data_IF_545083638602
#
_entry.id   IF_545083638602
#
_cell.length_a   1.000
_cell.length_b   1.000
_cell.length_c   1.000
_cell.angle_alpha   90.00
_cell.angle_beta   90.00
_cell.angle_gamma   90.00
#
_symmetry.space_group_name_H-M   'P 1'
#
loop_
_entity.id
_entity.type
_entity.pdbx_description
1 polymer ?
#
# COMPACT_ATOMS: atom_id res chain seq x y z
N UNK A 1 17.13 -29.78 14.91
CA UNK A 1 16.93 -30.92 14.96
C UNK A 1 17.10 -31.10 13.07
N UNK A 2 17.56 -32.11 12.77
CA UNK A 2 17.85 -32.72 11.81
C UNK A 2 17.07 -34.02 11.75
N UNK A 3 15.94 -33.48 10.63
CA UNK A 3 14.60 -34.11 10.93
C UNK A 3 13.64 -34.19 9.91
N UNK A 4 13.37 -34.71 8.86
CA UNK A 4 11.67 -34.35 8.14
C UNK A 4 10.85 -34.60 8.41
N UNK A 5 9.71 -34.15 9.06
CA UNK A 5 8.60 -34.22 9.28
C UNK A 5 7.95 -34.69 8.43
N UNK A 6 7.97 -36.20 7.70
CA UNK A 6 7.54 -36.56 6.80
C UNK A 6 5.96 -36.67 6.63
N UNK A 7 5.75 -37.14 7.60
CA UNK A 7 4.24 -37.84 7.84
C UNK A 7 3.27 -37.51 9.15
N UNK A 8 1.96 -36.77 8.83
CA UNK A 8 1.17 -36.15 9.76
C UNK A 8 1.36 -37.05 11.29
N UNK A 9 1.93 -38.34 10.91
CA UNK A 9 1.57 -39.48 12.40
C UNK A 9 3.00 -39.05 12.64
N UNK A 10 3.93 -39.03 12.29
CA UNK A 10 5.33 -38.59 13.34
C UNK A 10 5.11 -37.38 13.85
N UNK A 11 4.20 -36.42 13.18
CA UNK A 11 3.74 -35.11 13.84
C UNK A 11 3.27 -35.53 15.16
N UNK A 12 2.38 -36.63 15.42
CA UNK A 12 1.21 -36.30 16.23
C UNK A 12 1.83 -37.38 17.44
N UNK A 13 3.05 -38.31 16.96
CA UNK A 13 3.87 -39.40 17.93
C UNK A 13 4.92 -38.49 18.51
N UNK A 14 6.05 -37.80 17.91
CA UNK A 14 6.68 -36.58 18.42
C UNK A 14 6.09 -35.43 19.08
N UNK A 15 4.89 -34.86 18.95
CA UNK A 15 4.08 -34.26 19.91
C UNK A 15 2.97 -34.74 21.35
N UNK A 16 2.92 -35.87 20.81
CA UNK A 16 2.60 -36.66 22.21
C UNK A 16 3.55 -37.09 22.86
N UNK A 17 4.66 -37.70 22.61
CA UNK A 17 6.17 -37.57 23.49
C UNK A 17 6.34 -36.51 24.13
N UNK A 18 6.39 -35.57 23.28
CA UNK A 18 6.68 -34.38 24.05
C UNK A 18 5.29 -33.43 25.33
N UNK A 19 4.42 -34.32 25.56
CA UNK A 19 3.07 -33.91 26.31
C UNK A 19 1.94 -33.46 25.38
N UNK A 20 2.10 -33.11 23.57
CA UNK A 20 1.96 -32.35 23.37
C UNK A 20 0.10 -33.07 22.54
N UNK A 21 -1.15 -32.77 23.11
CA UNK A 21 -2.26 -33.27 22.02
C UNK A 21 -3.08 -32.30 21.13
N UNK A 22 -2.51 -32.91 19.63
CA UNK A 22 -2.84 -31.94 18.94
C UNK A 22 -4.33 -33.00 18.29
N UNK A 23 -5.51 -31.97 19.40
CA UNK A 23 -6.73 -32.66 18.89
C UNK A 23 -7.64 -31.16 18.55
N UNK A 24 -7.05 -30.19 18.17
CA UNK A 24 -8.07 -28.55 18.00
C UNK A 24 -7.90 -28.76 16.60
N UNK A 25 -8.30 -27.30 16.36
CA UNK A 25 -8.61 -27.31 14.72
C UNK A 25 -8.01 -26.22 14.12
N UNK A 26 -7.27 -25.17 14.55
CA UNK A 26 -6.50 -24.11 14.48
C UNK A 26 -5.27 -24.16 15.28
N UNK A 27 -4.11 -24.29 14.88
CA UNK A 27 -3.17 -24.04 15.40
C UNK A 27 -2.26 -22.55 14.88
N UNK A 28 -1.43 -22.42 16.04
CA UNK A 28 -0.20 -21.12 15.50
C UNK A 28 0.44 -21.31 16.78
N UNK A 29 1.67 -20.33 16.65
CA UNK A 29 2.92 -20.60 16.94
C UNK A 29 2.53 -18.65 17.39
N UNK A 30 3.53 -18.46 18.68
CA UNK A 30 4.14 -17.59 18.78
C UNK A 30 5.68 -17.26 19.43
N UNK A 31 6.24 -16.43 19.26
CA UNK A 31 8.09 -16.67 18.88
C UNK A 31 8.56 -15.60 20.06
N UNK A 32 8.91 -15.83 21.16
CA UNK A 32 8.99 -14.52 21.91
C UNK A 32 10.87 -14.52 22.21
N UNK A 33 11.02 -13.47 21.67
CA UNK A 33 12.89 -13.01 21.91
C UNK A 33 13.07 -12.29 22.50
N UNK A 34 14.17 -12.03 23.59
CA UNK A 34 14.63 -11.23 24.31
C UNK A 34 16.18 -11.04 24.06
N UNK A 35 16.98 -10.08 24.55
CA UNK A 35 18.90 -10.39 24.60
C UNK A 35 18.81 -10.99 25.66
N UNK A 36 18.67 -11.37 26.69
CA UNK A 36 18.79 -11.82 27.87
C UNK A 36 17.94 -13.52 27.61
N UNK A 37 17.98 -13.36 26.79
CA UNK A 37 17.76 -15.34 26.60
C UNK A 37 17.71 -16.04 28.06
N UNK A 38 18.70 -16.15 28.63
CA UNK A 38 18.32 -16.70 30.09
C UNK A 38 17.17 -16.57 30.72
N UNK A 39 16.90 -15.19 31.26
CA UNK A 39 15.83 -15.05 32.06
C UNK A 39 14.40 -15.23 31.49
N UNK A 40 14.56 -15.13 30.14
CA UNK A 40 13.50 -15.35 29.17
C UNK A 40 13.28 -17.21 29.20
N UNK A 41 14.43 -17.73 29.11
CA UNK A 41 14.03 -19.33 29.14
C UNK A 41 13.74 -19.80 30.53
N UNK A 42 14.03 -18.92 31.26
CA UNK A 42 13.82 -19.09 32.86
C UNK A 42 12.26 -18.83 33.34
N UNK A 43 11.77 -17.59 32.86
CA UNK A 43 10.61 -17.00 32.49
C UNK A 43 9.29 -18.35 31.83
N UNK A 44 9.91 -18.27 30.90
CA UNK A 44 9.09 -19.35 29.76
C UNK A 44 9.16 -21.23 30.65
N UNK A 45 10.33 -21.37 31.45
CA UNK A 45 9.58 -22.84 32.18
C UNK A 45 8.94 -22.62 33.16
N UNK A 46 8.89 -21.62 33.88
CA UNK A 46 7.73 -20.82 35.34
C UNK A 46 6.58 -21.35 34.43
N UNK A 47 6.05 -20.33 33.28
CA UNK A 47 4.66 -20.43 32.74
C UNK A 47 4.24 -21.93 32.38
N UNK A 48 5.21 -22.76 31.93
CA UNK A 48 5.04 -24.27 31.48
C UNK A 48 4.93 -25.08 32.76
N UNK A 49 5.36 -24.76 33.73
CA UNK A 49 5.18 -25.42 35.23
C UNK A 49 3.65 -25.09 35.76
N UNK A 50 2.87 -23.79 35.48
CA UNK A 50 2.09 -23.47 36.11
C UNK A 50 0.79 -23.65 34.99
N UNK A 51 1.08 -23.75 33.56
CA UNK A 51 -0.18 -23.53 32.66
C UNK A 51 0.27 -25.22 31.94
N UNK A 52 -1.15 -26.35 32.38
CA UNK A 52 -0.92 -27.67 31.86
C UNK A 52 -1.36 -28.03 30.12
N UNK A 53 -1.65 -26.54 29.76
CA UNK A 53 -2.11 -26.59 28.14
C UNK A 53 -1.65 -25.87 27.17
N UNK A 54 -0.14 -25.37 27.89
CA UNK A 54 0.81 -24.46 27.08
C UNK A 54 1.99 -25.00 26.46
N UNK A 55 2.51 -24.85 25.52
CA UNK A 55 4.01 -25.87 25.53
C UNK A 55 4.63 -24.91 24.42
N UNK A 56 5.86 -24.60 25.68
CA UNK A 56 6.39 -23.87 25.16
C UNK A 56 7.87 -25.00 24.93
N UNK A 57 8.28 -24.18 24.02
CA UNK A 57 9.82 -24.88 23.21
C UNK A 57 11.14 -24.00 22.92
N UNK A 58 12.27 -24.19 23.97
CA UNK A 58 13.35 -23.13 23.51
C UNK A 58 13.91 -23.95 22.13
N UNK A 59 13.86 -22.41 21.16
CA UNK A 59 15.01 -22.40 20.17
C UNK A 59 15.98 -22.40 19.74
N UNK A 60 16.33 -21.28 20.16
CA UNK A 60 17.88 -20.61 20.57
C UNK A 60 18.26 -20.52 21.72
N UNK A 61 19.84 -19.84 22.09
CA UNK A 61 19.50 -19.28 23.42
C UNK A 61 18.94 -17.63 23.71
N UNK A 62 18.47 -17.47 22.56
CA UNK A 62 17.63 -16.20 22.57
C UNK A 62 16.08 -16.04 22.55
N UNK A 63 15.45 -17.23 22.39
CA UNK A 63 14.47 -17.55 21.69
C UNK A 63 13.40 -18.37 22.44
N UNK A 64 11.94 -18.43 22.63
CA UNK A 64 11.21 -19.27 23.16
C UNK A 64 10.16 -19.03 22.35
N UNK A 65 9.90 -20.83 21.65
CA UNK A 65 8.09 -20.68 21.15
C UNK A 65 7.04 -21.16 22.15
N UNK A 66 5.90 -20.92 21.52
CA UNK A 66 4.82 -21.39 22.14
C UNK A 66 4.00 -21.78 21.22
N UNK A 67 3.26 -23.17 21.20
CA UNK A 67 2.45 -23.44 20.52
C UNK A 67 1.43 -23.57 21.07
N UNK A 68 0.19 -22.83 20.22
CA UNK A 68 -1.23 -22.45 20.73
C UNK A 68 -1.95 -22.70 19.73
N UNK A 69 -3.75 -22.89 20.10
CA UNK A 69 -4.22 -23.63 19.59
C UNK A 69 -5.94 -22.63 19.82
N UNK A 70 -6.64 -22.90 18.92
CA UNK A 70 -8.24 -21.96 18.71
C UNK A 70 -9.09 -22.86 19.50
N UNK A 71 -9.98 -22.16 20.24
CA UNK A 71 -11.32 -23.52 20.41
C UNK A 71 -12.15 -23.07 20.25
N UNK A 72 -13.23 -23.88 19.84
CA UNK A 72 -15.11 -22.83 19.64
C UNK A 72 -15.28 -22.38 20.67
N UNK A 73 -14.89 -22.96 22.04
CA UNK A 73 -15.24 -21.84 23.69
C UNK A 73 -14.52 -20.79 23.74
N UNK A 74 -12.87 -20.59 23.34
CA UNK A 74 -12.29 -19.64 23.58
C UNK A 74 -11.57 -19.51 22.15
N UNK A 75 -12.20 -18.73 21.07
CA UNK A 75 -11.37 -17.86 20.28
C UNK A 75 -10.33 -16.66 20.69
N UNK A 76 -9.63 -16.86 21.44
CA UNK A 76 -8.75 -15.86 21.91
C UNK A 76 -7.87 -15.37 20.44
N UNK A 77 -7.83 -14.69 20.66
CA UNK A 77 -6.94 -13.54 19.20
C UNK A 77 -6.15 -13.39 19.43
N UNK A 78 -5.24 -14.08 18.83
CA UNK A 78 -3.74 -14.60 18.66
C UNK A 78 -2.97 -13.40 19.48
N UNK A 79 -2.64 -11.92 18.83
CA UNK A 79 -2.55 -10.73 19.24
C UNK A 79 -2.89 -10.85 21.09
N UNK A 80 -4.16 -10.80 21.43
CA UNK A 80 -3.95 -10.95 22.91
C UNK A 80 -3.58 -11.50 23.74
N UNK A 81 -2.90 -12.64 22.88
CA UNK A 81 -2.44 -13.86 23.55
C UNK A 81 -1.07 -13.83 23.91
N UNK A 82 -0.19 -13.09 22.60
CA UNK A 82 0.84 -12.84 22.58
C UNK A 82 1.07 -11.44 23.63
N UNK A 83 0.65 -10.41 23.72
CA UNK A 83 0.56 -9.48 24.93
C UNK A 83 0.39 -9.87 25.80
N UNK A 84 -0.26 -10.90 26.57
CA UNK A 84 -0.70 -10.89 27.68
C UNK A 84 0.42 -11.95 27.95
N UNK A 85 0.64 -13.07 27.11
CA UNK A 85 2.09 -13.22 27.47
C UNK A 85 3.69 -13.22 28.12
N UNK A 86 3.76 -11.94 27.16
CA UNK A 86 4.55 -11.28 26.92
C UNK A 86 4.43 -10.43 27.94
N UNK A 87 3.92 -10.05 28.54
CA UNK A 87 3.47 -9.31 29.91
C UNK A 87 3.94 -10.22 31.21
N UNK A 88 2.95 -11.85 31.31
CA UNK A 88 3.58 -12.49 32.60
C UNK A 88 5.21 -12.56 32.64
N UNK A 89 5.61 -12.94 31.08
CA UNK A 89 7.39 -13.50 31.20
C UNK A 89 8.03 -12.14 31.42
N UNK A 90 7.48 -10.47 31.83
CA UNK A 90 7.75 -9.67 31.96
C UNK A 90 8.13 -9.41 33.71
N UNK A 91 6.73 -10.07 34.09
CA UNK A 91 6.68 -10.23 35.40
C UNK A 91 7.23 -11.75 36.34
N UNK A 92 7.70 -12.27 35.56
CA UNK A 92 8.35 -13.31 35.89
C UNK A 92 10.02 -13.44 35.55
N UNK A 93 10.01 -12.16 35.37
CA UNK A 93 11.87 -11.73 34.97
C UNK A 93 12.22 -11.34 33.45
N UNK A 94 11.47 -11.60 32.84
CA UNK A 94 12.07 -11.27 31.33
C UNK A 94 12.25 -10.14 31.14
N UNK A 95 13.35 -9.53 30.45
CA UNK A 95 13.42 -7.97 29.53
C UNK A 95 13.19 -7.48 28.54
N UNK A 96 12.73 -6.64 27.63
CA UNK A 96 12.72 -6.53 26.37
C UNK A 96 12.07 -7.62 25.41
N UNK A 97 11.00 -8.15 26.21
CA UNK A 97 10.73 -9.41 25.34
C UNK A 97 9.77 -9.00 23.80
N UNK A 98 10.11 -9.26 22.67
CA UNK A 98 9.54 -9.06 21.70
C UNK A 98 8.55 -10.42 21.06
N UNK A 99 7.50 -9.90 20.40
CA UNK A 99 6.63 -11.35 20.29
C UNK A 99 6.55 -11.10 18.25
N UNK A 100 6.90 -12.54 18.01
CA UNK A 100 6.61 -12.85 16.38
C UNK A 100 4.94 -13.57 16.72
N UNK A 101 4.28 -13.35 15.97
CA UNK A 101 3.04 -14.49 15.94
C UNK A 101 2.50 -14.44 14.26
N UNK A 102 2.80 -16.23 14.31
CA UNK A 102 2.46 -16.71 13.21
C UNK A 102 0.75 -16.65 12.87
N UNK A 103 0.71 -17.29 11.37
CA UNK A 103 -0.83 -17.28 11.16
C UNK A 103 -1.26 -18.82 11.22
N UNK A 104 -2.20 -18.41 12.11
CA UNK A 104 -3.70 -19.49 12.35
C UNK A 104 -3.73 -20.87 10.98
N UNK A 105 -3.31 -21.77 11.16
CA UNK A 105 -3.09 -23.02 10.31
C UNK A 105 -4.04 -24.39 11.15
N UNK A 106 -4.72 -24.47 9.87
CA UNK A 106 -5.93 -26.08 10.48
C UNK A 106 -5.00 -27.45 10.00
N UNK A 107 -3.75 -27.41 9.19
CA UNK A 107 -3.02 -28.42 8.85
C UNK A 107 -1.87 -28.70 9.64
N UNK A 108 -2.01 -29.99 10.51
CA UNK A 108 -0.47 -29.39 11.42
C UNK A 108 0.73 -30.06 10.98
N UNK A 109 0.89 -30.46 9.75
CA UNK A 109 2.06 -30.03 8.97
C UNK A 109 2.72 -28.91 8.68
N UNK A 110 1.62 -27.98 8.69
CA UNK A 110 1.94 -26.46 7.85
C UNK A 110 2.18 -25.42 9.40
N UNK A 111 1.99 -26.46 10.45
CA UNK A 111 2.29 -25.59 12.14
C UNK A 111 4.26 -25.35 11.76
N UNK A 112 4.54 -25.84 11.59
CA UNK A 112 6.01 -24.97 10.90
C UNK A 112 6.13 -23.61 10.13
N UNK A 113 5.21 -23.82 8.84
CA UNK A 113 5.27 -22.66 8.51
C UNK A 113 4.69 -21.46 9.65
N UNK A 114 3.81 -21.72 10.33
CA UNK A 114 3.40 -20.50 11.35
C UNK A 114 4.79 -20.22 12.52
N UNK A 115 5.54 -21.37 12.27
CA UNK A 115 6.82 -21.04 13.50
C UNK A 115 7.53 -20.23 13.08
N UNK A 116 8.21 -20.48 11.15
CA UNK A 116 8.83 -19.67 10.78
C UNK A 116 8.67 -18.02 10.67
N UNK A 117 7.30 -18.07 10.40
CA UNK A 117 6.85 -16.56 10.34
C UNK A 117 6.80 -15.73 11.92
N UNK A 118 7.10 -16.77 12.69
CA UNK A 118 6.26 -16.39 14.14
C UNK A 118 7.99 -15.54 14.49
N UNK A 119 8.98 -16.34 14.20
CA UNK A 119 10.38 -16.16 14.55
C UNK A 119 10.76 -14.90 13.91
N UNK A 120 10.39 -15.17 12.14
CA UNK A 120 10.94 -13.72 11.58
C UNK A 120 10.55 -11.95 12.21
N UNK A 121 8.44 -12.49 12.31
CA UNK A 121 8.15 -11.12 13.00
C UNK A 121 8.71 -11.14 14.11
N UNK A 122 8.99 -12.05 15.46
CA UNK A 122 10.13 -11.79 16.40
C UNK A 122 11.35 -11.06 16.26
N UNK A 123 12.59 -11.40 15.61
CA UNK A 123 13.19 -10.67 15.00
C UNK A 123 13.23 -9.23 14.48
N UNK A 124 12.15 -9.24 13.64
CA UNK A 124 11.83 -7.97 13.08
C UNK A 124 11.50 -6.84 14.13
N UNK A 125 10.27 -7.57 15.10
CA UNK A 125 9.87 -6.68 16.36
C UNK A 125 10.62 -6.26 17.21
N UNK A 126 12.01 -6.87 17.79
CA UNK A 126 13.46 -6.48 17.66
C UNK A 126 13.91 -5.32 16.86
N UNK A 127 14.19 -5.15 15.76
CA UNK A 127 14.83 -4.52 14.95
C UNK A 127 14.17 -2.96 14.57
N UNK A 128 12.70 -2.91 14.53
CA UNK A 128 12.30 -1.58 14.48
C UNK A 128 11.32 -1.90 15.79
N UNK A 129 11.56 -2.05 17.45
CA UNK A 129 11.06 -1.59 18.18
C UNK A 129 9.82 -1.47 18.45
N UNK A 130 9.61 -2.82 18.01
CA UNK A 130 8.01 -3.25 18.37
C UNK A 130 7.64 -4.55 19.04
N UNK A 131 6.74 -4.50 19.80
CA UNK A 131 7.17 -5.47 21.11
C UNK A 131 6.48 -6.85 20.85
N UNK A 132 5.05 -6.70 19.89
CA UNK A 132 4.22 -7.52 19.13
C UNK A 132 4.49 -7.13 18.07
N UNK A 133 4.43 -8.42 16.94
CA UNK A 133 4.10 -8.40 15.70
C UNK A 133 3.63 -9.53 14.83
N UNK A 134 2.41 -9.35 14.66
CA UNK A 134 1.52 -10.79 13.68
C UNK A 134 1.66 -10.37 12.12
N UNK A 135 2.40 -11.71 11.74
CA UNK A 135 2.51 -12.04 10.66
C UNK A 135 1.75 -12.01 9.76
N UNK A 136 0.28 -11.96 10.03
CA UNK A 136 -1.25 -11.69 8.94
C UNK A 136 -1.19 -10.08 9.33
N UNK A 137 -1.29 -9.57 9.84
CA UNK A 137 -0.87 -7.78 9.62
C UNK A 137 0.46 -7.32 8.82
N UNK A 138 1.14 -7.85 9.16
CA UNK A 138 2.41 -7.74 8.27
C UNK A 138 2.28 -7.99 6.56
N UNK A 139 1.60 -9.15 6.28
CA UNK A 139 1.26 -9.18 5.10
C UNK A 139 0.03 -8.58 4.18
N UNK A 140 -0.36 -7.97 5.02
CA UNK A 140 -1.62 -6.61 5.08
C UNK A 140 -0.79 -5.47 4.84
N UNK A 141 0.27 -5.40 5.08
CA UNK A 141 1.08 -3.64 5.18
C UNK A 141 2.32 -3.87 3.83
N UNK A 142 2.19 -5.82 3.61
CA UNK A 142 3.25 -5.67 2.48
C UNK A 142 2.72 -6.26 1.26
N UNK A 143 1.75 -6.45 1.27
CA UNK A 143 1.33 -7.22 -0.21
C UNK A 143 -0.08 -6.19 -0.64
N UNK A 144 -0.46 -4.96 0.06
CA UNK A 144 -1.33 -4.35 -0.33
C UNK A 144 -1.39 -3.61 -1.86
N UNK A 145 -1.88 -3.51 -2.77
CA UNK A 145 -1.89 -2.30 -3.96
C UNK A 145 -1.71 -1.30 -3.59
N UNK A 146 -0.54 -0.70 -3.99
CA UNK A 146 -0.67 0.88 -3.30
C UNK A 146 -1.38 2.15 -4.93
N UNK A 147 -2.61 2.33 -4.71
CA UNK A 147 -2.85 3.31 -5.82
C UNK A 147 -3.97 3.90 -5.15
N UNK A 148 -3.93 5.17 -4.12
CA UNK A 148 -4.93 5.11 -3.42
C UNK A 148 -6.01 6.82 -3.63
N UNK A 149 -7.18 6.75 -3.77
CA UNK A 149 -7.86 7.34 -4.34
C UNK A 149 -7.32 9.47 -4.54
N UNK A 150 -6.59 9.40 -3.75
CA UNK A 150 -5.80 10.76 -3.81
C UNK A 150 -4.76 10.69 -4.73
N UNK A 151 -4.05 9.54 -5.31
CA UNK A 151 -3.38 9.08 -5.84
C UNK A 151 -3.65 9.93 -7.30
N UNK A 152 -5.05 8.50 -7.29
CA UNK A 152 -5.75 8.72 -8.46
C UNK A 152 -6.18 10.04 -8.79
N UNK A 153 -6.94 10.93 -7.87
CA UNK A 153 -7.48 12.41 -8.35
C UNK A 153 -6.22 13.04 -8.95
N UNK A 154 -5.02 13.11 -8.13
CA UNK A 154 -3.64 14.05 -8.48
C UNK A 154 -3.25 13.60 -9.91
N UNK A 155 -3.45 12.67 -10.42
CA UNK A 155 -3.41 12.29 -11.43
C UNK A 155 -4.43 12.93 -12.64
N UNK A 156 -5.25 13.00 -12.26
CA UNK A 156 -6.25 13.38 -13.29
C UNK A 156 -6.02 14.67 -13.32
N UNK A 157 -6.06 15.08 -12.15
CA UNK A 157 -5.88 16.91 -12.45
C UNK A 157 -4.58 16.68 -12.68
N UNK A 158 -3.32 16.58 -12.77
CA UNK A 158 -2.49 16.75 -14.00
C UNK A 158 -2.51 16.44 -15.03
N UNK A 159 -2.70 15.31 -15.47
CA UNK A 159 -3.18 15.23 -16.91
C UNK A 159 -4.39 15.76 -17.37
N UNK A 160 -5.29 16.30 -16.96
CA UNK A 160 -6.28 17.45 -17.72
C UNK A 160 -5.53 18.25 -17.44
N UNK A 161 -4.56 19.19 -16.98
CA UNK A 161 -4.03 20.24 -16.60
C UNK A 161 -2.63 20.39 -17.85
N UNK A 162 -2.65 19.56 -18.74
CA UNK A 162 -1.44 19.20 -19.59
C UNK A 162 0.13 19.23 -18.42
N UNK A 163 -0.05 19.15 -17.70
CA UNK A 163 1.28 18.85 -16.29
C UNK A 163 2.13 17.94 -16.44
N UNK A 164 3.07 17.69 -17.21
CA UNK A 164 3.39 16.01 -18.08
C UNK A 164 4.70 15.85 -16.87
N UNK A 165 5.23 16.90 -16.31
CA UNK A 165 5.83 16.45 -14.90
C UNK A 165 5.29 15.92 -14.09
N UNK A 166 3.97 16.84 -13.28
CA UNK A 166 3.60 16.13 -12.39
C UNK A 166 3.17 14.65 -12.75
N UNK A 167 2.71 14.01 -13.87
CA UNK A 167 2.40 13.29 -14.14
C UNK A 167 3.48 11.86 -14.08
N UNK A 168 4.78 12.37 -14.77
CA UNK A 168 6.00 11.70 -14.40
C UNK A 168 6.39 11.75 -12.56
N UNK A 169 6.51 12.34 -11.75
CA UNK A 169 6.44 12.18 -10.61
C UNK A 169 5.46 11.27 -9.53
N UNK A 170 4.04 11.52 -9.78
CA UNK A 170 3.18 10.53 -9.58
C UNK A 170 3.48 9.26 -10.30
N UNK A 171 3.90 8.76 -11.16
CA UNK A 171 4.75 7.66 -12.08
C UNK A 171 5.75 6.62 -11.07
N UNK A 172 6.64 8.12 -11.19
CA UNK A 172 7.52 7.33 -10.19
C UNK A 172 7.28 7.13 -8.75
N UNK A 173 6.30 8.07 -7.98
CA UNK A 173 5.98 7.30 -6.96
C UNK A 173 5.26 5.96 -6.99
N UNK A 174 4.24 5.29 -8.06
CA UNK A 174 3.38 4.50 -7.99
C UNK A 174 4.56 3.25 -8.11
N UNK A 175 5.86 3.63 -8.81
CA UNK A 175 6.91 2.66 -8.63
C UNK A 175 7.59 2.50 -7.70
N UNK A 176 8.00 3.54 -6.75
CA UNK A 176 8.46 3.12 -5.44
C UNK A 176 8.00 3.39 -4.44
N UNK A 177 6.18 3.01 -4.25
CA UNK A 177 5.34 2.53 -3.57
C UNK A 177 5.57 0.52 -3.84
N UNK A 178 5.15 0.63 -5.20
CA UNK A 178 4.55 -0.71 -5.34
C UNK A 178 5.64 -1.66 -6.10
N UNK A 179 7.06 -1.11 -6.17
CA UNK A 179 8.27 -2.22 -6.56
C UNK A 179 9.25 -2.33 -5.37
N UNK A 180 9.64 -0.47 -4.98
CA UNK A 180 10.75 -0.36 -4.37
C UNK A 180 10.29 -1.02 -2.79
N UNK A 181 9.29 -0.72 -1.85
CA UNK A 181 9.02 -0.95 -1.00
C UNK A 181 8.33 -2.03 -0.57
N UNK A 182 7.02 -2.09 -1.63
CA UNK A 182 6.31 -3.50 -1.60
C UNK A 182 6.73 -4.36 -2.60
N UNK A 183 7.06 -5.38 -1.90
CA UNK A 183 6.83 -6.67 -3.26
C UNK A 183 5.58 -7.56 -3.46
N UNK A 184 4.80 -6.38 -4.41
CA UNK A 184 4.31 -6.97 -4.79
C UNK A 184 3.66 -8.50 -5.13
N UNK A 185 2.84 -9.20 -4.94
CA UNK A 185 2.71 -10.20 -5.80
C UNK A 185 1.92 -9.81 -7.14
N UNK A 186 2.16 -11.32 -8.33
CA UNK A 186 1.30 -10.82 -9.62
C UNK A 186 -0.19 -10.57 -9.68
N UNK A 187 -0.49 -10.98 -8.61
CA UNK A 187 -2.19 -10.40 -8.78
C UNK A 187 -2.21 -9.15 -8.22
N UNK A 188 -1.67 -8.63 -6.93
CA UNK A 188 -1.63 -7.30 -6.53
C UNK A 188 -1.54 -6.44 -7.70
N UNK A 189 -0.02 -6.46 -8.40
CA UNK A 189 0.27 -5.98 -9.67
C UNK A 189 -0.59 -5.86 -10.75
N UNK A 190 -1.18 -7.12 -11.36
CA UNK A 190 -2.98 -6.82 -11.78
C UNK A 190 -3.65 -5.70 -11.44
N UNK A 191 -3.88 -5.87 -10.30
CA UNK A 191 -4.86 -4.62 -9.41
C UNK A 191 -4.83 -3.27 -9.47
N UNK A 192 -2.76 -2.90 -9.14
CA UNK A 192 -2.73 -1.66 -9.59
C UNK A 192 -2.89 -1.28 -11.20
N UNK A 193 -2.57 -2.27 -11.80
CA UNK A 193 -2.85 -1.75 -13.74
C UNK A 193 -4.39 -1.61 -13.62
N UNK A 194 -4.98 -2.57 -13.24
CA UNK A 194 -6.28 -2.15 -13.49
C UNK A 194 -7.00 -0.57 -13.30
N UNK A 195 -6.25 -0.14 -11.79
CA UNK A 195 -7.23 0.77 -11.05
C UNK A 195 -6.34 1.76 -11.76
N UNK A 196 -5.23 1.88 -12.77
CA UNK A 196 -4.85 2.84 -13.58
C UNK A 196 -5.31 2.87 -14.48
N UNK A 197 -5.20 1.69 -15.50
CA UNK A 197 -5.89 1.79 -16.44
C UNK A 197 -7.86 2.60 -16.38
N UNK A 198 -8.32 1.52 -15.75
CA UNK A 198 -9.74 2.38 -15.60
C UNK A 198 -9.63 4.24 -15.07
N UNK A 199 -8.86 4.35 -14.57
CA UNK A 199 -8.64 6.40 -14.41
C UNK A 199 -7.91 6.54 -15.97
N UNK A 200 -7.31 5.84 -16.51
CA UNK A 200 -7.13 6.43 -18.17
C UNK A 200 -8.64 6.39 -18.86
N UNK A 201 -9.36 5.28 -19.19
CA UNK A 201 -10.23 5.22 -19.26
C UNK A 201 -11.23 6.45 -19.25
N UNK A 202 -11.19 6.19 -18.03
CA UNK A 202 -12.25 7.45 -17.48
C UNK A 202 -11.94 8.74 -18.06
N UNK A 203 -10.83 9.20 -18.21
CA UNK A 203 -10.23 10.35 -18.81
C UNK A 203 -10.26 10.57 -20.20
N UNK A 204 -9.83 9.68 -20.88
CA UNK A 204 -10.29 9.43 -22.37
C UNK A 204 -12.10 10.05 -22.61
N UNK A 205 -12.70 8.85 -22.17
CA UNK A 205 -14.08 9.00 -22.15
C UNK A 205 -14.76 10.76 -21.72
N UNK A 206 -14.48 11.09 -20.88
CA UNK A 206 -14.44 12.73 -19.85
C UNK A 206 -13.80 13.44 -21.13
N UNK A 207 -13.15 13.50 -22.43
CA UNK A 207 -12.33 14.41 -22.80
C UNK A 207 -12.80 14.28 -23.91
N UNK A 208 -13.43 13.50 -24.50
CA UNK A 208 -14.50 13.24 -25.91
C UNK A 208 -13.04 12.48 -26.58
N UNK A 209 -12.22 12.22 -25.77
CA UNK A 209 -11.17 12.08 -27.41
C UNK A 209 -10.93 10.31 -27.78
N UNK A 210 -10.48 10.41 -29.09
CA UNK A 210 -10.64 8.94 -29.30
C UNK A 210 -9.21 8.44 -29.42
N UNK A 211 -9.12 7.78 -27.86
CA UNK A 211 -8.69 6.67 -28.03
C UNK A 211 -8.88 5.19 -28.12
N UNK A 212 -8.04 4.80 -29.10
CA UNK A 212 -8.67 3.28 -29.71
C UNK A 212 -8.04 2.26 -28.07
N UNK A 213 -9.18 2.48 -27.18
CA UNK A 213 -9.57 1.56 -25.50
C UNK A 213 -9.32 0.38 -26.25
N UNK A 214 -9.32 -0.50 -27.32
CA UNK A 214 -9.39 -1.70 -27.40
C UNK A 214 -8.12 -2.24 -27.54
N UNK A 215 -7.37 -1.56 -28.44
CA UNK A 215 -6.00 -1.54 -28.65
C UNK A 215 -4.92 -1.56 -27.55
N UNK A 216 -5.00 -0.05 -26.42
CA UNK A 216 -4.56 -0.01 -25.22
C UNK A 216 -5.00 -0.85 -24.22
N UNK A 217 -5.99 -1.80 -23.86
CA UNK A 217 -6.51 -2.46 -23.06
C UNK A 217 -5.72 -3.95 -23.88
N UNK A 218 -5.41 -4.24 -24.88
CA UNK A 218 -4.84 -5.40 -25.27
C UNK A 218 -3.41 -5.19 -25.35
N UNK A 219 -2.67 -3.58 -25.36
CA UNK A 219 -1.35 -3.61 -24.79
C UNK A 219 -1.03 -3.89 -23.67
N UNK A 220 -1.99 -3.26 -22.58
CA UNK A 220 -1.62 -3.43 -21.09
C UNK A 220 -1.57 -4.65 -20.64
N UNK A 221 -2.73 -5.48 -21.30
CA UNK A 221 -2.90 -7.01 -20.84
C UNK A 221 -1.97 -7.62 -20.94
N UNK A 222 -1.45 -7.67 -22.52
CA UNK A 222 -0.32 -8.60 -23.16
C UNK A 222 0.79 -8.56 -22.44
N UNK A 223 1.11 -7.26 -21.77
CA UNK A 223 2.41 -6.96 -20.86
C UNK A 223 2.47 -7.89 -19.46
N UNK A 224 3.53 -8.77 -19.41
CA UNK A 224 3.48 -10.04 -18.45
C UNK A 224 4.10 -9.30 -16.89
N UNK A 225 4.69 -8.19 -17.87
CA UNK A 225 5.59 -7.42 -16.95
C UNK A 225 4.75 -6.28 -15.91
N UNK A 226 4.90 -6.38 -14.46
CA UNK A 226 4.01 -5.20 -14.22
C UNK A 226 4.94 -3.68 -13.80
N UNK A 227 6.60 -3.76 -14.36
CA UNK A 227 7.00 -2.29 -14.47
C UNK A 227 6.53 -2.14 -16.38
N UNK A 228 7.10 -3.21 -17.37
CA UNK A 228 6.43 -2.49 -18.47
C UNK A 228 4.97 -2.66 -18.89
N UNK A 229 4.00 -2.70 -18.13
CA UNK A 229 2.98 -2.32 -18.05
C UNK A 229 2.41 -0.66 -17.65
N UNK A 230 3.73 -0.66 -16.67
CA UNK A 230 2.91 0.78 -15.97
C UNK A 230 3.72 2.03 -17.35
N UNK A 231 4.60 1.72 -17.75
CA UNK A 231 5.90 2.27 -18.69
C UNK A 231 4.73 2.27 -19.93
N UNK A 232 3.63 1.70 -20.39
CA UNK A 232 2.86 2.09 -21.12
C UNK A 232 1.90 2.71 -20.81
N UNK A 233 1.14 2.31 -19.51
CA UNK A 233 0.54 3.44 -19.17
C UNK A 233 0.94 4.74 -18.87
N UNK A 234 1.74 4.89 -18.62
CA UNK A 234 2.26 6.43 -18.09
C UNK A 234 2.67 6.97 -19.83
N UNK A 235 3.34 6.29 -20.57
CA UNK A 235 3.23 6.71 -21.88
C UNK A 235 1.85 7.41 -22.45
N UNK A 236 0.72 6.66 -22.40
CA UNK A 236 -0.33 6.52 -22.54
C UNK A 236 -0.93 8.32 -21.59
N UNK A 237 -0.87 8.66 -20.86
CA UNK A 237 -0.95 9.67 -19.81
C UNK A 237 -0.59 10.73 -20.16
N UNK A 238 1.10 10.75 -20.26
CA UNK A 238 1.85 11.91 -20.86
C UNK A 238 1.08 12.33 -22.28
N UNK A 239 0.88 11.44 -23.14
CA UNK A 239 0.28 11.43 -24.71
C UNK A 239 -1.29 12.09 -24.02
N UNK A 240 -2.29 12.01 -23.46
CA UNK A 240 -3.23 12.99 -23.25
C UNK A 240 -2.89 14.31 -22.49
N UNK A 241 -1.59 14.33 -21.79
CA UNK A 241 -0.89 15.19 -21.34
C UNK A 241 -0.75 16.78 -22.34
N UNK A 242 -0.15 16.22 -23.31
CA UNK A 242 0.73 16.88 -24.11
C UNK A 242 -0.98 17.32 -25.10
N UNK A 243 -1.51 16.23 -25.57
CA UNK A 243 -2.74 16.67 -25.99
C UNK A 243 -3.64 17.72 -25.98
N UNK A 244 -3.63 17.64 -24.21
CA UNK A 244 -4.52 19.14 -23.45
C UNK A 244 -3.89 19.93 -23.29
N UNK A 245 -2.18 20.24 -23.24
CA UNK A 245 -1.22 21.12 -23.57
C UNK A 245 -1.77 22.17 -24.74
N UNK A 246 -1.38 20.90 -25.94
CA UNK A 246 -2.01 22.21 -26.91
C UNK A 246 -3.19 21.98 -27.51
N UNK A 247 -4.02 21.70 -26.70
CA UNK A 247 -5.78 22.19 -26.98
C UNK A 247 -5.81 23.58 -26.01
N UNK A 248 -5.39 23.59 -25.03
CA UNK A 248 -5.15 24.72 -24.12
C UNK A 248 -4.68 26.13 -24.67
N UNK A 249 -3.49 25.64 -25.25
CA UNK A 249 -2.59 26.80 -25.96
C UNK A 249 -3.17 27.40 -27.24
N UNK A 250 -3.72 26.31 -27.85
CA UNK A 250 -4.35 26.46 -29.51
C UNK A 250 -5.89 27.78 -28.96
N UNK A 251 -6.10 27.41 -27.77
CA UNK A 251 -7.96 27.75 -27.30
C UNK A 251 -7.29 29.53 -26.56
N UNK A 252 -6.41 29.53 -26.11
CA UNK A 252 -6.15 30.95 -25.64
C UNK A 252 -5.63 31.24 -26.81
N UNK A 253 -4.53 30.76 -27.82
CA UNK A 253 -4.10 31.43 -28.55
C UNK A 253 -5.43 32.29 -29.81
N UNK A 254 -6.53 31.35 -30.12
CA UNK A 254 -7.49 31.77 -30.97
C UNK A 254 -8.66 33.02 -29.90
N UNK A 255 -8.43 32.79 -29.01
CA UNK A 255 -9.07 33.74 -27.56
C UNK A 255 -8.56 34.69 -28.03
N UNK A 256 -7.15 34.75 -28.10
CA UNK A 256 -6.55 35.99 -27.66
C UNK A 256 -6.46 36.78 -29.26
N UNK A 257 -6.67 36.09 -30.23
CA UNK A 257 -7.19 36.26 -31.79
C UNK A 257 -8.34 37.65 -32.17
N UNK A 258 -8.97 36.57 -31.37
CA UNK A 258 -10.82 37.25 -31.03
C UNK A 258 -11.21 38.57 -30.37
N UNK A 259 -9.97 38.56 -30.04
CA UNK A 259 -10.16 39.79 -28.80
C UNK A 259 -9.19 40.87 -29.30
N UNK A 260 -8.29 41.05 -29.69
CA UNK A 260 -7.54 41.62 -31.11
C UNK A 260 -8.08 42.00 -31.89
N UNK A 261 -9.50 40.92 -32.81
CA UNK A 261 -9.84 41.62 -33.80
C UNK A 261 -11.68 42.56 -33.13
N UNK A 262 -11.49 42.09 -32.35
CA UNK A 262 -13.13 43.05 -31.38
C UNK A 262 -12.68 44.36 -30.84
N UNK A 263 -11.19 44.66 -30.70
CA UNK A 263 -10.63 45.58 -30.27
C UNK A 263 -10.67 46.35 -31.27
N UNK A 264 -9.48 45.69 -32.79
CA UNK A 264 -9.62 46.64 -33.81
C UNK A 264 -11.16 47.39 -34.69
N UNK A 265 -11.79 46.56 -34.87
CA UNK A 265 -12.73 46.83 -35.36
C UNK A 265 -13.68 48.04 -34.38
N UNK A 266 -13.33 48.24 -33.43
CA UNK A 266 -14.13 48.76 -32.07
C UNK A 266 -13.50 50.15 -31.90
N UNK A 267 -12.17 50.05 -32.43
CA UNK A 267 -11.17 51.12 -32.31
C UNK A 267 -11.94 52.89 -31.76
N UNK A 268 -12.35 52.64 -33.31
CA UNK A 268 -13.12 54.33 -32.97
C UNK A 268 -13.92 54.62 -32.64
N UNK A 269 -14.96 53.47 -31.56
CA UNK A 269 -16.09 53.66 -30.77
C UNK A 269 -15.43 54.12 -29.28
N UNK A 270 -15.99 55.67 -28.76
CA UNK A 270 -15.59 56.50 -28.37
C UNK A 270 -16.23 55.46 -26.94
N UNK A 271 -16.90 55.10 -26.93
CA UNK A 271 -17.59 54.11 -25.88
C UNK A 271 -16.86 52.83 -26.05
N UNK A 272 -15.81 52.45 -25.94
CA UNK A 272 -14.88 51.51 -26.13
C UNK A 272 -14.17 51.55 -24.80
N UNK A 273 -14.81 50.57 -23.84
CA UNK A 273 -14.23 50.50 -22.61
C UNK A 273 -13.77 48.78 -22.04
N UNK A 274 -13.46 48.97 -21.09
CA UNK A 274 -13.31 47.24 -20.30
C UNK A 274 -14.80 46.91 -20.04
N UNK A 275 -16.23 47.29 -19.68
CA UNK A 275 -17.39 47.05 -18.87
C UNK A 275 -17.82 46.24 -20.67
N UNK A 276 -17.46 46.91 -21.86
CA UNK A 276 -18.03 46.45 -23.21
C UNK A 276 -17.79 45.70 -23.92
N UNK A 277 -16.41 45.46 -23.43
CA UNK A 277 -15.41 44.52 -23.93
C UNK A 277 -15.74 42.67 -23.07
N UNK A 278 -16.23 43.05 -21.83
CA UNK A 278 -16.65 42.14 -20.99
C UNK A 278 -17.93 41.77 -20.69
N UNK A 279 -18.46 42.67 -21.71
CA UNK A 279 -19.49 42.69 -21.64
C UNK A 279 -19.91 41.53 -23.25
N UNK A 280 -18.80 41.78 -24.56
CA UNK A 280 -18.96 40.94 -25.69
C UNK A 280 -18.18 39.47 -25.02
N UNK A 281 -17.65 39.35 -24.05
CA UNK A 281 -16.57 38.21 -23.80
C UNK A 281 -16.89 38.11 -22.26
N UNK A 282 -18.06 36.89 -22.36
CA UNK A 282 -18.76 37.03 -20.81
C UNK A 282 -18.09 36.62 -19.55
N UNK A 283 -16.59 36.06 -19.72
CA UNK A 283 -16.15 34.90 -18.87
C UNK A 283 -14.84 36.41 -18.06
N UNK A 284 -15.09 37.40 -18.55
CA UNK A 284 -13.87 37.86 -17.78
C UNK A 284 -13.80 38.63 -16.08
N UNK A 285 -13.58 37.69 -15.63
CA UNK A 285 -13.36 38.19 -14.04
C UNK A 285 -12.02 37.81 -13.58
N UNK A 286 -11.44 36.35 -13.79
CA UNK A 286 -10.27 35.89 -13.42
C UNK A 286 -8.85 36.54 -14.32
N UNK A 287 -9.35 36.58 -15.68
CA UNK A 287 -7.77 36.98 -16.59
C UNK A 287 -7.54 38.70 -16.71
N UNK A 288 -8.95 39.31 -15.65
CA UNK A 288 -8.83 40.64 -16.11
C UNK A 288 -7.50 41.15 -14.77
N UNK A 289 -7.85 40.53 -13.26
CA UNK A 289 -6.75 40.59 -12.54
C UNK A 289 -5.68 40.17 -12.90
N UNK A 290 -5.19 39.56 -13.97
CA UNK A 290 -3.64 39.26 -14.44
C UNK A 290 -2.73 40.25 -15.47
N UNK A 291 -4.01 41.22 -16.34
CA UNK A 291 -3.76 42.03 -17.37
C UNK A 291 -3.38 43.10 -16.68
N UNK A 292 -4.35 43.89 -15.83
CA UNK A 292 -4.73 45.21 -15.20
C UNK A 292 -3.77 45.44 -13.64
N UNK A 293 -3.48 44.26 -13.28
CA UNK A 293 -2.31 44.68 -11.99
C UNK A 293 -1.35 45.04 -12.59
N UNK A 294 -0.85 46.70 -12.98
CA UNK A 294 0.50 46.64 -13.01
C UNK A 294 1.52 46.09 -11.83
N UNK A 295 2.66 46.06 -11.44
CA UNK A 295 3.69 46.04 -10.89
C UNK A 295 3.17 46.47 -8.94
N UNK A 296 2.42 47.87 -9.52
CA UNK A 296 2.56 48.50 -8.14
C UNK A 296 0.79 48.54 -7.61
N UNK A 297 -0.14 47.33 -8.47
CA UNK A 297 -1.52 47.69 -7.68
C UNK A 297 -2.50 48.05 -7.97
N UNK A 298 -2.44 49.49 -8.98
CA UNK A 298 -3.46 50.47 -9.54
C UNK A 298 -4.09 49.47 -10.56
N UNK A 299 -5.36 49.73 -10.68
CA UNK A 299 -6.07 49.42 -11.70
C UNK A 299 -6.53 50.53 -12.84
N UNK A 300 -5.88 50.05 -14.17
CA UNK A 300 -6.06 51.27 -15.00
C UNK A 300 -7.42 51.48 -15.52
#
# INVERSE_FOLDING_TARGET
MNGEFDTELNIIEEAAHAGIRLVQKDYYVLVFGSEEGEKLLSAAKKCAETETEQIWYPVDPTHVALLQYCTEENPMEPLLVGEQTAEKLKQLGAEEVYVGIGSCYTEKREIVFSYQQALYCSDKGKIEKQNVVEYSRELWKRNMPWYPLEMEEKLQVATKNGNSEQVKEIFIKIREENLGKIHLSANGGKVVISGITSTLIRMCNNMAESMETEQLLEKVQTEQSFPKALEVLETQFLRLCEENYHSRSRKSEIYYQKLEEYLEKNYGNPSLGVPMVAEEFWTIRKLFFYLFQGDDGEIF
#
